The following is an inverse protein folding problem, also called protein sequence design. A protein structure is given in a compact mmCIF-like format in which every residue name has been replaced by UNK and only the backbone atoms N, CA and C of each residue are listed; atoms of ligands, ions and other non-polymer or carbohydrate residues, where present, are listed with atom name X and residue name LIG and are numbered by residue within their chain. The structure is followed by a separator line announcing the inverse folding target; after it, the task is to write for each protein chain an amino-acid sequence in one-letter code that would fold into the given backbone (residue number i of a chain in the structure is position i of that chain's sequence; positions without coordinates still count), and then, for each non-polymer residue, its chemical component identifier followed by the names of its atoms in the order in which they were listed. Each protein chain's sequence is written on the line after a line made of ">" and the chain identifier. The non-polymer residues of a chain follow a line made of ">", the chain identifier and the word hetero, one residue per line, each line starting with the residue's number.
data_IF_425650110849
#
_entry.id   IF_425650110849
#
_cell.length_a   1.000
_cell.length_b   1.000
_cell.length_c   1.000
_cell.angle_alpha   90.00
_cell.angle_beta   90.00
_cell.angle_gamma   90.00
#
_symmetry.space_group_name_H-M   'P 1'
#
loop_
_entity.id
_entity.type
_entity.pdbx_description
1 polymer ?
#
# COMPACT_ATOMS: atom_id res chain seq x y z
N UNK A 1 18.93 -22.51 -15.96
CA UNK A 1 19.09 -21.00 -15.08
C UNK A 1 19.61 -20.91 -13.60
N UNK A 2 20.75 -20.34 -13.70
CA UNK A 2 21.25 -20.13 -12.21
C UNK A 2 20.69 -19.65 -11.30
N UNK A 3 19.30 -19.12 -11.66
CA UNK A 3 18.33 -18.33 -10.33
C UNK A 3 17.38 -19.60 -9.71
N UNK A 4 17.53 -20.91 -10.82
CA UNK A 4 16.39 -21.71 -10.18
C UNK A 4 16.62 -22.25 -9.20
N UNK A 5 18.18 -22.70 -8.80
CA UNK A 5 18.45 -22.87 -7.28
C UNK A 5 18.84 -21.96 -6.59
N UNK A 6 18.63 -21.27 -6.44
CA UNK A 6 18.40 -19.96 -5.42
C UNK A 6 16.24 -19.84 -4.71
N UNK A 7 15.74 -20.46 -5.93
CA UNK A 7 14.12 -20.52 -5.62
C UNK A 7 13.82 -21.74 -4.83
N UNK A 8 14.41 -22.97 -5.66
CA UNK A 8 13.88 -23.88 -5.10
C UNK A 8 14.08 -24.38 -3.25
N UNK A 9 15.45 -23.58 -2.23
CA UNK A 9 15.10 -23.67 -1.09
C UNK A 9 14.19 -22.90 -0.67
N UNK A 10 13.49 -21.68 -1.01
CA UNK A 10 12.37 -20.53 -0.96
C UNK A 10 10.83 -21.19 -1.12
N UNK A 11 10.94 -21.87 -2.11
CA UNK A 11 9.95 -22.57 -2.13
C UNK A 11 9.24 -23.85 -0.83
N UNK A 12 10.32 -24.09 -0.23
CA UNK A 12 10.61 -24.62 0.98
C UNK A 12 10.47 -24.52 2.26
N UNK A 13 10.90 -23.13 2.14
CA UNK A 13 11.45 -22.34 2.97
C UNK A 13 10.54 -21.75 4.24
N UNK A 14 9.33 -21.71 3.63
CA UNK A 14 8.03 -21.16 4.73
C UNK A 14 7.84 -22.79 5.32
N UNK A 15 8.65 -22.91 6.35
CA UNK A 15 8.36 -24.08 7.04
C UNK A 15 5.99 -24.25 7.96
N UNK A 16 5.84 -25.34 7.66
CA UNK A 16 3.95 -25.17 8.04
C UNK A 16 4.29 -24.84 9.66
N UNK A 17 2.92 -24.15 9.71
CA UNK A 17 3.11 -23.40 11.24
C UNK A 17 3.56 -24.05 12.51
N UNK A 18 3.97 -24.80 12.48
CA UNK A 18 4.63 -25.60 13.35
C UNK A 18 5.76 -24.99 14.29
N UNK A 19 6.74 -24.19 13.41
CA UNK A 19 8.18 -23.95 13.37
C UNK A 19 8.57 -22.65 13.51
N UNK A 20 7.95 -22.35 14.70
CA UNK A 20 7.99 -20.65 15.06
C UNK A 20 9.41 -19.69 14.42
N UNK A 21 10.59 -20.37 15.28
CA UNK A 21 12.06 -19.22 14.92
C UNK A 21 12.42 -19.44 13.51
N UNK A 22 12.01 -20.65 12.84
CA UNK A 22 12.43 -20.23 11.28
C UNK A 22 11.62 -19.57 10.55
N UNK A 23 10.34 -19.16 10.96
CA UNK A 23 10.01 -18.87 10.07
C UNK A 23 10.14 -17.04 10.33
N UNK A 24 10.19 -16.40 11.26
CA UNK A 24 10.59 -14.96 11.09
C UNK A 24 11.69 -14.89 11.07
N UNK A 25 13.05 -15.83 10.91
CA UNK A 25 14.15 -15.38 9.81
C UNK A 25 13.55 -15.62 8.70
N UNK A 26 12.72 -16.44 8.05
CA UNK A 26 12.44 -16.58 6.58
C UNK A 26 11.69 -15.25 6.21
N UNK A 27 10.92 -14.56 6.51
CA UNK A 27 10.01 -13.16 6.87
C UNK A 27 11.32 -12.52 6.68
N UNK A 28 11.62 -11.86 7.70
CA UNK A 28 13.08 -10.84 7.56
C UNK A 28 14.26 -11.56 6.24
N UNK A 29 14.16 -12.32 5.77
CA UNK A 29 15.36 -12.81 4.76
C UNK A 29 14.36 -11.96 3.28
N UNK A 30 12.88 -11.99 3.34
CA UNK A 30 12.21 -11.99 2.05
C UNK A 30 12.45 -11.02 1.29
N UNK A 31 12.55 -9.50 2.22
CA UNK A 31 12.76 -8.13 1.48
C UNK A 31 14.38 -7.84 0.95
N UNK A 32 15.15 -9.03 1.04
CA UNK A 32 16.49 -8.91 0.27
C UNK A 32 16.46 -9.87 -0.86
N UNK A 33 15.37 -10.28 -1.13
CA UNK A 33 15.69 -11.18 -2.28
C UNK A 33 14.46 -10.87 -3.34
N UNK A 34 13.90 -8.97 -2.59
CA UNK A 34 12.02 -9.15 -3.45
C UNK A 34 12.63 -8.35 -5.08
N UNK A 35 14.16 -7.75 -4.96
CA UNK A 35 13.92 -7.83 -6.19
C UNK A 35 14.56 -8.59 -7.68
N UNK A 36 14.96 -9.98 -7.36
CA UNK A 36 15.92 -11.21 -7.27
C UNK A 36 14.62 -11.82 -8.27
N UNK A 37 13.00 -11.88 -7.59
CA UNK A 37 12.12 -12.76 -7.84
C UNK A 37 11.20 -12.09 -9.18
N UNK A 38 11.20 -13.39 -9.82
CA UNK A 38 9.83 -12.63 -11.01
C UNK A 38 8.41 -11.97 -10.84
N UNK A 39 7.88 -11.26 -11.27
CA UNK A 39 7.11 -11.09 -10.82
C UNK A 39 5.82 -12.12 -10.59
N UNK A 40 5.80 -13.31 -11.54
CA UNK A 40 5.15 -14.27 -11.10
C UNK A 40 4.64 -15.12 -10.64
N UNK A 41 6.44 -15.40 -10.07
CA UNK A 41 6.67 -15.76 -8.60
C UNK A 41 5.99 -15.21 -7.87
N UNK A 42 5.82 -13.69 -7.44
CA UNK A 42 5.64 -12.44 -6.01
C UNK A 42 4.34 -12.38 -6.29
N UNK A 43 3.63 -12.67 -7.72
CA UNK A 43 2.02 -12.55 -7.22
C UNK A 43 1.52 -14.04 -6.91
N UNK A 44 1.72 -14.93 -7.47
CA UNK A 44 1.53 -16.14 -7.26
C UNK A 44 1.50 -17.34 -6.20
N UNK A 45 2.86 -17.17 -5.26
CA UNK A 45 3.23 -17.44 -4.51
C UNK A 45 3.62 -16.99 -3.28
N UNK A 46 4.38 -15.72 -3.52
CA UNK A 46 5.02 -14.89 -2.17
C UNK A 46 3.69 -14.57 -1.64
N UNK A 47 3.04 -13.51 -2.36
CA UNK A 47 2.28 -12.59 -1.77
C UNK A 47 0.66 -13.43 -0.97
N UNK A 48 0.03 -14.09 -1.92
CA UNK A 48 -1.04 -15.02 -1.21
C UNK A 48 0.29 -15.82 0.41
N UNK A 49 1.18 -16.60 0.15
CA UNK A 49 1.35 -17.36 1.57
C UNK A 49 1.65 -15.94 2.39
N UNK A 50 2.35 -14.87 2.11
CA UNK A 50 2.20 -13.31 2.99
C UNK A 50 1.37 -12.96 3.68
N UNK A 51 -0.26 -13.25 2.66
CA UNK A 51 -1.55 -13.17 3.11
C UNK A 51 -2.12 -13.64 4.30
N UNK A 52 -1.95 -14.95 3.52
CA UNK A 52 -2.11 -16.19 4.69
C UNK A 52 -1.16 -15.85 6.14
N UNK A 53 -0.01 -15.26 6.20
CA UNK A 53 0.07 -15.40 7.72
C UNK A 53 0.06 -14.10 8.33
N UNK A 54 -0.43 -13.18 7.43
CA UNK A 54 -0.94 -12.00 7.90
C UNK A 54 -2.35 -11.95 8.87
N UNK A 55 -2.91 -12.95 8.42
CA UNK A 55 -4.51 -12.83 8.68
C UNK A 55 -4.48 -14.00 9.51
N UNK A 56 -3.91 -15.16 9.49
CA UNK A 56 -3.92 -16.52 9.97
C UNK A 56 -3.10 -16.38 10.96
N UNK A 57 -2.00 -15.52 11.56
CA UNK A 57 -1.24 -15.72 12.80
C UNK A 57 -2.00 -15.55 14.25
N UNK A 58 -1.40 -16.27 14.89
CA UNK A 58 -1.54 -16.55 16.46
C UNK A 58 -0.83 -14.87 17.25
N UNK A 59 0.23 -15.03 16.47
CA UNK A 59 1.66 -14.11 17.40
C UNK A 59 1.03 -12.55 16.71
N UNK A 60 1.17 -11.36 17.63
CA UNK A 60 0.89 -10.16 16.82
C UNK A 60 2.56 -9.50 16.63
N UNK A 61 3.47 -10.30 17.54
CA UNK A 61 4.23 -9.74 16.90
C UNK A 61 5.17 -10.55 15.59
N UNK A 62 5.06 -11.58 15.25
CA UNK A 62 4.95 -12.35 14.12
C UNK A 62 4.22 -11.36 12.50
N UNK A 63 3.07 -11.15 13.21
CA UNK A 63 2.20 -10.64 12.22
C UNK A 63 3.00 -9.14 11.80
N UNK A 64 3.76 -8.05 12.93
CA UNK A 64 4.29 -7.06 12.87
C UNK A 64 5.16 -7.22 12.16
N UNK A 65 6.25 -8.42 11.93
CA UNK A 65 7.55 -8.58 11.62
C UNK A 65 7.17 -9.03 9.90
N UNK A 66 5.89 -9.35 9.66
CA UNK A 66 5.60 -9.43 8.18
C UNK A 66 5.14 -8.10 7.46
N UNK A 67 4.36 -7.15 8.28
CA UNK A 67 3.89 -6.66 8.09
C UNK A 67 5.49 -5.50 7.20
N UNK A 68 5.78 -5.17 8.47
CA UNK A 68 7.72 -4.11 8.40
C UNK A 68 8.34 -4.86 7.31
N UNK A 69 8.05 -6.37 6.78
CA UNK A 69 8.79 -6.60 5.75
C UNK A 69 8.21 -6.63 4.23
N UNK A 70 6.99 -6.62 4.15
CA UNK A 70 6.33 -5.87 2.98
C UNK A 70 6.70 -4.35 2.59
N UNK A 71 6.29 -3.74 3.82
CA UNK A 71 6.83 -2.19 3.67
C UNK A 71 8.35 -2.10 3.41
N UNK A 72 9.44 -2.68 3.69
CA UNK A 72 10.59 -2.75 2.77
C UNK A 72 10.46 -3.40 1.35
N UNK A 73 9.51 -4.21 1.31
CA UNK A 73 9.41 -4.79 -0.48
C UNK A 73 8.73 -3.91 -1.53
N UNK A 74 8.40 -2.71 -0.91
CA UNK A 74 7.49 -1.53 -1.43
C UNK A 74 8.75 -1.13 -3.18
N UNK A 75 9.41 -1.07 -2.51
CA UNK A 75 9.80 -0.11 -4.17
C UNK A 75 10.47 -1.52 -4.97
N UNK A 76 10.56 -2.63 -4.69
CA UNK A 76 11.04 -3.95 -5.35
C UNK A 76 9.78 -4.33 -6.47
N UNK A 77 8.78 -4.28 -5.68
CA UNK A 77 7.09 -4.61 -6.73
C UNK A 77 6.75 -3.67 -7.65
N UNK A 78 5.90 -3.98 -8.37
CA UNK A 78 5.00 -2.88 -9.22
C UNK A 78 4.19 -2.26 -8.90
N UNK A 79 3.50 -1.37 -9.57
CA UNK A 79 1.99 -0.60 -9.33
C UNK A 79 0.59 -1.58 -9.09
N UNK A 80 0.59 -2.39 -9.98
CA UNK A 80 -0.57 -3.21 -10.25
C UNK A 80 -0.16 -4.40 -8.63
N UNK A 81 0.51 -4.98 -8.31
CA UNK A 81 0.61 -6.04 -7.07
C UNK A 81 0.20 -4.95 -5.94
N UNK A 82 0.69 -4.17 -5.50
CA UNK A 82 0.46 -3.23 -4.83
C UNK A 82 -0.82 -2.89 -4.59
N UNK A 83 -1.67 -2.30 -5.81
CA UNK A 83 -2.61 -1.63 -5.43
C UNK A 83 -3.91 -2.71 -5.37
N UNK A 84 -3.40 -3.62 -6.44
CA UNK A 84 -4.55 -5.18 -6.39
C UNK A 84 -4.28 -6.26 -5.19
N UNK A 85 -3.84 -6.16 -4.73
CA UNK A 85 -2.96 -7.28 -3.70
C UNK A 85 -2.83 -6.65 -2.32
N UNK A 86 -1.84 -5.96 -2.13
CA UNK A 86 -1.13 -5.12 -0.85
C UNK A 86 -2.33 -4.81 0.22
N UNK A 87 -2.70 -3.30 -0.94
CA UNK A 87 -3.29 -2.49 -0.03
C UNK A 87 -4.71 -3.22 0.00
N UNK A 88 -5.31 -4.09 -0.76
CA UNK A 88 -6.78 -4.79 0.07
C UNK A 88 -6.43 -5.67 1.09
N UNK A 89 -4.87 -6.22 1.28
CA UNK A 89 -4.65 -7.18 1.98
C UNK A 89 -4.45 -6.17 3.53
N UNK A 90 -4.06 -5.41 3.77
CA UNK A 90 -3.97 -4.47 4.85
C UNK A 90 -5.48 -4.32 5.58
N UNK A 91 -6.03 -4.47 4.60
CA UNK A 91 -7.75 -3.98 4.98
C UNK A 91 -8.52 -5.57 5.50
N UNK A 92 -8.15 -6.68 5.30
CA UNK A 92 -8.22 -7.49 5.99
C UNK A 92 -7.93 -8.16 7.10
N UNK A 93 -6.90 -7.22 7.74
CA UNK A 93 -6.24 -7.87 9.13
C UNK A 93 -7.01 -7.50 10.46
N UNK A 94 -7.49 -8.16 11.07
CA UNK A 94 -8.40 -8.19 12.14
C UNK A 94 -7.98 -7.85 13.18
N UNK A 95 -6.59 -7.52 13.11
CA UNK A 95 -5.35 -6.95 14.75
C UNK A 95 -5.71 -5.78 14.79
N UNK A 96 -6.09 -5.23 15.90
CA UNK A 96 -6.05 -3.66 16.46
C UNK A 96 -4.78 -3.56 17.64
N UNK A 97 -3.95 -4.46 17.66
CA UNK A 97 -2.62 -3.92 18.43
C UNK A 97 -1.98 -2.74 17.97
N UNK A 98 -1.39 -2.05 19.08
CA UNK A 98 -0.32 -1.06 18.59
C UNK A 98 0.82 -1.02 17.33
N UNK A 99 1.05 -2.03 17.87
CA UNK A 99 2.75 -2.33 16.48
C UNK A 99 1.49 -2.78 15.15
N UNK A 100 0.62 -3.25 14.62
CA UNK A 100 0.38 -3.41 14.01
C UNK A 100 -0.53 -2.03 13.15
N UNK A 101 -1.41 -1.81 14.00
CA UNK A 101 -1.81 -0.58 13.27
C UNK A 101 -1.01 0.21 12.98
N UNK A 102 0.21 0.47 13.63
CA UNK A 102 1.65 1.60 13.25
C UNK A 102 2.23 0.87 11.96
N UNK A 103 2.42 -0.54 11.71
CA UNK A 103 2.94 -1.14 10.27
C UNK A 103 1.95 -0.85 9.42
N UNK A 104 0.73 -0.63 9.41
CA UNK A 104 -0.24 -0.73 8.23
C UNK A 104 -0.40 0.48 7.76
N UNK A 105 -0.75 1.72 9.00
CA UNK A 105 0.06 3.67 8.83
C UNK A 105 1.13 3.36 7.86
N UNK A 106 2.25 2.88 8.39
CA UNK A 106 3.66 2.74 7.91
C UNK A 106 3.52 2.82 6.61
N UNK A 107 2.81 1.52 5.74
CA UNK A 107 2.77 0.85 4.66
C UNK A 107 1.54 2.09 3.58
N UNK A 108 0.56 2.21 4.43
CA UNK A 108 -0.25 3.32 3.56
C UNK A 108 0.43 4.76 2.93
N UNK A 109 1.44 5.29 4.28
CA UNK A 109 2.35 6.33 4.14
C UNK A 109 3.56 6.11 3.20
N UNK A 110 4.32 5.26 2.75
CA UNK A 110 5.18 4.84 2.48
C UNK A 110 4.62 4.41 0.64
N UNK A 111 3.50 4.08 0.69
CA UNK A 111 3.02 3.89 -0.60
C UNK A 111 2.23 5.38 -1.24
N UNK A 112 2.17 5.89 -0.66
CA UNK A 112 1.35 7.37 -1.13
C UNK A 112 2.79 8.50 -1.44
N UNK A 113 3.83 8.50 -0.72
CA UNK A 113 4.72 9.03 -0.76
C UNK A 113 6.27 8.87 -2.01
N UNK A 114 5.73 6.72 -2.62
CA UNK A 114 6.31 6.50 -3.24
C UNK A 114 6.06 6.88 -5.19
N UNK A 115 6.88 7.52 -5.32
CA UNK A 115 6.19 8.40 -6.88
C UNK A 115 6.44 7.29 -8.20
N UNK A 116 6.44 6.09 -8.02
CA UNK A 116 6.10 5.10 -8.73
C UNK A 116 5.24 4.55 -8.55
N UNK A 117 4.66 3.90 -7.59
CA UNK A 117 3.27 3.55 -6.80
C UNK A 117 2.32 4.29 -6.74
N UNK A 118 2.68 5.42 -5.88
CA UNK A 118 1.40 6.53 -5.75
C UNK A 118 -0.17 5.79 -5.30
N UNK A 119 -0.70 7.13 -4.71
CA UNK A 119 -2.20 6.16 -4.52
C UNK A 119 -2.94 8.06 -4.91
N UNK A 120 -3.44 7.56 -5.81
CA UNK A 120 -5.07 8.40 -6.97
C UNK A 120 -5.59 9.07 -5.50
N UNK A 121 -6.78 10.45 -5.80
CA UNK A 121 -7.13 10.91 -5.09
C UNK A 121 -8.62 10.03 -4.54
N UNK A 122 -9.08 9.90 -5.82
CA UNK A 122 -10.52 8.69 -5.89
C UNK A 122 -10.23 7.15 -4.74
N UNK A 123 -9.13 6.51 -4.77
CA UNK A 123 -8.58 5.72 -4.21
C UNK A 123 -8.68 5.95 -2.80
N UNK A 124 -7.23 7.02 -2.23
CA UNK A 124 -7.48 8.17 -0.92
C UNK A 124 -9.14 8.17 0.17
N UNK A 125 -9.65 8.92 -0.98
CA UNK A 125 -11.12 9.44 -0.42
C UNK A 125 -11.96 8.23 -0.15
N UNK A 126 -12.41 7.31 -1.18
CA UNK A 126 -13.31 6.36 -0.81
C UNK A 126 -12.85 4.78 -0.41
N UNK A 127 -11.27 4.97 0.12
CA UNK A 127 -11.37 3.17 0.61
C UNK A 127 -9.99 3.74 1.53
N UNK A 128 -8.80 4.36 1.09
CA UNK A 128 -8.07 4.24 2.12
C UNK A 128 -8.55 5.32 3.49
N UNK A 129 -8.64 6.77 3.03
CA UNK A 129 -8.95 7.31 4.62
C UNK A 129 -10.13 6.78 5.08
N UNK A 130 -11.44 5.98 4.65
CA UNK A 130 -12.35 5.37 5.37
C UNK A 130 -12.09 4.29 6.21
N UNK A 131 -11.02 3.83 5.32
CA UNK A 131 -10.03 2.65 6.67
C UNK A 131 -9.54 3.09 7.52
N UNK A 132 -8.69 4.31 7.48
CA UNK A 132 -7.59 4.71 8.40
C UNK A 132 -8.07 5.78 9.53
N UNK A 133 -9.06 6.52 9.00
CA UNK A 133 -9.37 7.16 10.49
C UNK A 133 -10.04 6.58 11.35
N UNK A 134 -10.79 5.17 11.05
CA UNK A 134 -11.31 5.09 12.33
C UNK A 134 -10.39 4.02 13.17
N UNK A 135 -8.86 3.61 12.37
CA UNK A 135 -7.76 3.32 13.42
C UNK A 135 -7.50 4.26 14.37
N UNK A 136 -7.43 5.25 13.55
CA UNK A 136 -7.02 6.30 14.69
C UNK A 136 -7.66 6.88 15.80
N UNK A 137 -8.74 6.15 16.53
CA UNK A 137 -9.54 6.16 17.47
C UNK A 137 -9.61 5.22 19.02
N UNK A 138 -8.76 4.16 18.16
CA UNK A 138 -8.49 2.33 18.97
C UNK A 138 -7.76 3.16 20.38
N UNK A 139 -8.51 2.87 21.34
CA UNK A 139 -8.11 2.72 22.81
C UNK A 139 -6.62 2.52 23.03
N UNK A 140 -6.12 1.47 21.95
CA UNK A 140 -4.73 1.04 22.33
C UNK A 140 -4.12 1.92 22.20
N UNK A 141 -3.97 2.60 21.30
CA UNK A 141 -2.74 4.04 20.91
C UNK A 141 -2.30 5.07 22.05
N UNK A 142 -1.29 4.87 21.96
CA UNK A 142 -0.50 6.06 22.88
C UNK A 142 -0.92 7.79 21.85
N UNK A 143 -0.29 8.44 22.68
CA UNK A 143 -0.17 10.02 22.35
C UNK A 143 0.25 10.50 21.20
N UNK A 144 2.14 9.57 21.10
CA UNK A 144 2.45 9.68 20.49
C UNK A 144 2.14 9.10 18.66
N UNK A 145 1.41 7.78 19.13
CA UNK A 145 1.15 6.82 18.32
C UNK A 145 -0.09 7.94 17.33
N UNK A 146 -0.73 8.24 18.12
CA UNK A 146 -1.85 9.24 17.38
C UNK A 146 -1.28 10.35 16.47
N UNK A 147 -0.45 10.76 17.19
CA UNK A 147 0.09 12.02 16.09
C UNK A 147 0.79 11.71 14.86
N UNK A 148 1.03 10.23 14.80
CA UNK A 148 1.37 9.85 13.80
C UNK A 148 0.53 9.76 12.83
N UNK A 149 -0.36 9.01 13.42
CA UNK A 149 -1.99 8.92 12.82
C UNK A 149 -2.37 10.38 11.50
N UNK A 150 -2.22 11.20 12.60
CA UNK A 150 -3.05 12.73 12.59
C UNK A 150 -2.12 13.44 11.30
N UNK A 151 -1.17 13.14 11.55
CA UNK A 151 0.02 13.82 10.02
C UNK A 151 0.05 12.99 9.25
N UNK A 152 -0.26 11.05 8.84
CA UNK A 152 -0.23 10.44 7.68
C UNK A 152 -2.17 10.79 7.00
N UNK A 153 -2.68 10.88 8.03
CA UNK A 153 -4.11 11.13 7.67
C UNK A 153 -4.66 12.75 6.66
N UNK A 154 -3.48 14.18 7.53
CA UNK A 154 -3.87 15.00 6.66
C UNK A 154 -2.62 15.15 5.51
N UNK A 155 -1.63 14.23 5.31
CA UNK A 155 -1.34 14.57 4.36
C UNK A 155 -2.15 13.96 3.24
N UNK A 156 -3.13 12.70 3.54
CA UNK A 156 -4.05 11.92 2.50
C UNK A 156 -4.72 12.77 2.37
N UNK A 157 -5.12 14.03 2.97
CA UNK A 157 -6.79 14.48 2.64
C UNK A 157 -6.06 15.60 1.87
N UNK A 158 -4.94 16.57 2.46
CA UNK A 158 -3.91 17.28 1.18
C UNK A 158 -3.73 16.89 -0.30
N UNK A 159 -3.28 15.89 0.16
CA UNK A 159 -3.18 15.01 -1.20
C UNK A 159 -4.66 14.87 -2.10
N UNK A 160 -5.49 14.59 -1.91
CA UNK A 160 -7.05 14.52 -2.72
C UNK A 160 -7.60 15.90 -2.45
N UNK A 161 -7.62 17.01 -1.79
CA UNK A 161 -7.76 18.39 -1.87
C UNK A 161 -6.94 19.33 -3.54
N UNK A 162 -5.56 18.82 -3.15
CA UNK A 162 -4.54 18.95 -4.38
C UNK A 162 -5.13 18.43 -5.51
N UNK A 163 -5.11 17.49 -5.70
CA UNK A 163 -5.60 17.06 -7.07
C UNK A 163 -6.71 16.53 -7.31
N UNK A 164 -7.72 17.58 -6.53
CA UNK A 164 -9.09 17.07 -6.90
C UNK A 164 -9.43 18.60 -7.75
N UNK A 165 -8.83 19.95 -7.05
CA UNK A 165 -8.41 21.51 -7.08
C UNK A 165 -7.60 21.61 -8.79
N UNK A 166 -6.72 20.77 -8.58
CA UNK A 166 -5.37 21.17 -10.18
C UNK A 166 -6.53 20.39 -11.04
N UNK A 167 -7.74 19.06 -10.72
CA UNK A 167 -8.37 19.14 -11.84
C UNK A 167 -9.72 19.78 -12.68
N UNK A 168 -10.16 20.13 -11.25
CA UNK A 168 -11.91 21.04 -11.65
C UNK A 168 -10.79 22.28 -12.39
N UNK A 169 -10.07 23.02 -11.93
CA UNK A 169 -9.42 24.26 -12.73
C UNK A 169 -8.70 24.10 -14.07
N UNK A 170 -8.40 22.81 -14.47
CA UNK A 170 -7.77 22.55 -15.84
C UNK A 170 -8.90 22.22 -16.56
N UNK A 171 -10.32 21.53 -16.15
CA UNK A 171 -11.31 21.38 -16.67
C UNK A 171 -12.12 23.11 -16.99
N UNK A 172 -12.55 23.48 -16.43
CA UNK A 172 -12.86 24.89 -16.27
C UNK A 172 -12.16 25.94 -17.19
N UNK A 173 -10.74 25.54 -17.32
CA UNK A 173 -10.06 26.44 -18.32
C UNK A 173 -10.37 25.94 -20.15
N UNK A 174 -10.55 24.60 -19.90
CA UNK A 174 -10.96 24.46 -20.83
C UNK A 174 -12.21 24.62 -21.57
N UNK A 175 -13.08 24.50 -20.82
CA UNK A 175 -14.44 25.06 -20.95
C UNK A 175 -14.53 26.79 -21.65
N UNK A 176 -13.57 27.35 -21.32
CA UNK A 176 -13.51 28.94 -21.48
C UNK A 176 -13.05 28.60 -23.25
N UNK A 177 -11.72 28.06 -23.22
CA UNK A 177 -11.03 28.13 -24.15
C UNK A 177 -12.26 27.27 -25.69
N UNK A 178 -12.90 26.40 -24.81
CA UNK A 178 -14.19 25.43 -26.27
C UNK A 178 -15.05 27.24 -26.83
N UNK A 179 -15.44 27.35 -25.57
CA UNK A 179 -16.56 28.94 -25.39
C UNK A 179 -16.07 30.15 -26.21
N UNK A 180 -15.08 30.36 -26.44
CA UNK A 180 -13.90 31.44 -26.79
C UNK A 180 -13.68 30.88 -28.37
N UNK A 181 -13.67 29.81 -28.89
CA UNK A 181 -13.16 29.48 -30.16
C UNK A 181 -14.41 29.55 -31.00
N UNK A 182 -15.65 29.41 -30.35
CA UNK A 182 -16.82 29.84 -31.31
C UNK A 182 -17.47 30.86 -32.09
N UNK A 183 -16.50 31.56 -32.51
CA UNK A 183 -16.91 32.99 -33.06
C UNK A 183 -17.30 32.55 -34.16
N UNK A 184 -18.00 32.34 -35.14
CA UNK A 184 -18.14 32.39 -36.80
C UNK A 184 -18.35 33.36 -36.63
N UNK A 185 -17.14 33.78 -38.26
CA UNK A 185 -17.44 35.28 -38.80
C UNK A 185 -18.65 35.07 -39.35
N UNK A 186 -19.05 36.87 -39.42
CA UNK A 186 -20.52 37.06 -40.06
C UNK A 186 -20.30 36.69 -41.17
N UNK A 187 -21.70 36.13 -42.08
CA UNK A 187 -21.54 35.72 -43.20
C UNK A 187 -21.02 36.76 -44.48
N UNK A 188 -20.60 36.91 -45.49
CA UNK A 188 -20.33 37.83 -46.20
C UNK A 188 -22.01 37.99 -47.38
N UNK A 189 -21.80 39.43 -47.10
CA UNK A 189 -23.43 40.32 -47.81
C UNK A 189 -23.70 39.39 -49.49
#
# INVERSE_FOLDING_TARGET
>A
DPYLGILTPFYSLLPPPSLFPSQELCISLIPSFATTVDYSSMKHSIIPRLTALMVSCESVSLRVKCLVAVGKMLDALDKHIVHDHILPLLQQIPSRAPGVLMAILGIYHAVMKNKKIGMDKVLLATRILPFVVPLSVEPTLNVAQFKQFMVVIRDMLQSVETEQLTQLEQLSQMEEQTRSGVVFPPFPH
#
